data_IF_022884240181
#
_entry.id   IF_022884240181
#
_cell.length_a   1.000
_cell.length_b   1.000
_cell.length_c   1.000
_cell.angle_alpha   90.00
_cell.angle_beta   90.00
_cell.angle_gamma   90.00
#
_symmetry.space_group_name_H-M   'P 1'
#
loop_
_entity.id
_entity.type
_entity.pdbx_description
1 polymer ?
#
# COMPACT_ATOMS: atom_id res chain seq x y z
N UNK A 1 11.94 1.98 13.10
CA UNK A 1 10.72 2.86 12.46
C UNK A 1 9.96 2.45 11.20
N UNK A 2 8.95 1.83 11.26
CA UNK A 2 8.19 1.93 9.93
C UNK A 2 8.14 2.98 9.12
N UNK A 3 8.36 2.85 7.63
CA UNK A 3 8.22 4.09 6.82
C UNK A 3 6.29 3.82 6.40
N UNK A 4 6.01 5.13 6.46
CA UNK A 4 4.37 5.23 5.84
C UNK A 4 4.72 5.51 4.32
N UNK A 5 3.06 5.70 3.92
CA UNK A 5 2.89 5.91 2.25
C UNK A 5 3.55 7.11 1.80
N UNK A 6 3.63 8.09 2.42
CA UNK A 6 3.82 9.12 1.89
C UNK A 6 5.60 9.54 1.84
N UNK A 7 6.10 8.73 3.05
CA UNK A 7 7.53 8.90 2.92
C UNK A 7 8.01 7.78 1.98
N UNK A 8 7.45 6.77 1.71
CA UNK A 8 7.97 5.61 0.69
C UNK A 8 7.72 6.55 -0.75
N UNK A 9 6.95 6.90 -0.85
CA UNK A 9 6.66 7.19 -2.37
C UNK A 9 7.56 8.78 -2.75
N UNK A 10 7.69 9.29 -1.71
CA UNK A 10 8.70 10.35 -1.86
C UNK A 10 10.22 10.09 -1.94
N UNK A 11 10.56 9.21 -1.13
CA UNK A 11 12.11 8.71 -1.36
C UNK A 11 11.94 7.60 -3.11
N UNK A 12 11.51 7.34 -2.98
CA UNK A 12 11.32 6.46 -4.25
C UNK A 12 10.82 8.07 -5.68
N UNK A 13 10.48 8.85 -5.23
CA UNK A 13 10.37 9.69 -6.69
C UNK A 13 11.72 10.44 -6.62
N UNK A 14 12.27 10.62 -5.44
CA UNK A 14 13.85 11.37 -5.49
C UNK A 14 14.68 10.38 -5.91
N UNK A 15 14.91 9.28 -6.06
CA UNK A 15 15.18 8.05 -6.44
C UNK A 15 15.16 8.39 -7.71
N UNK A 16 14.03 8.13 -8.39
CA UNK A 16 13.64 8.36 -9.96
C UNK A 16 14.56 9.95 -10.32
N UNK A 17 14.34 10.69 -9.58
CA UNK A 17 14.43 12.27 -9.73
C UNK A 17 13.79 12.76 -10.45
N UNK A 18 12.66 12.74 -9.70
CA UNK A 18 11.66 12.95 -10.16
C UNK A 18 11.11 14.31 -9.64
N UNK A 19 10.26 15.62 -9.77
CA UNK A 19 10.35 16.52 -9.20
C UNK A 19 8.71 16.30 -8.57
N UNK A 20 8.23 17.11 -7.72
CA UNK A 20 6.81 16.28 -7.12
C UNK A 20 5.88 16.57 -8.71
N UNK A 21 6.20 17.96 -9.49
CA UNK A 21 5.44 18.34 -10.05
C UNK A 21 5.55 17.43 -11.90
N UNK A 22 6.42 16.95 -11.31
CA UNK A 22 6.86 15.65 -12.98
C UNK A 22 6.13 14.50 -12.58
N UNK A 23 5.88 14.26 -11.64
CA UNK A 23 5.79 12.81 -10.81
C UNK A 23 3.90 13.31 -11.11
N UNK A 24 3.88 14.46 -10.60
CA UNK A 24 1.95 14.32 -10.86
C UNK A 24 1.34 14.40 -12.30
N UNK A 25 1.99 14.90 -12.88
CA UNK A 25 1.82 15.09 -14.39
C UNK A 25 1.87 13.49 -14.97
N UNK A 26 2.43 12.72 -14.42
CA UNK A 26 3.20 11.34 -14.91
C UNK A 26 2.27 10.53 -14.40
N UNK A 27 1.59 10.67 -13.49
CA UNK A 27 0.10 9.85 -13.07
C UNK A 27 -1.29 10.69 -12.64
N UNK A 28 -0.88 11.81 -13.39
CA UNK A 28 -2.32 12.18 -13.68
C UNK A 28 -3.15 12.46 -12.53
N UNK A 29 -2.06 13.39 -11.65
CA UNK A 29 -2.82 13.83 -10.58
C UNK A 29 -2.49 15.60 -9.88
N UNK A 30 -3.42 15.81 -9.47
CA UNK A 30 -2.99 17.68 -9.09
C UNK A 30 -1.95 17.65 -8.18
N UNK A 31 -1.29 18.16 -8.77
CA UNK A 31 0.08 18.39 -7.45
C UNK A 31 0.15 18.76 -5.92
N UNK A 32 -0.87 19.98 -5.90
CA UNK A 32 -1.37 19.51 -4.29
C UNK A 32 -2.00 18.53 -3.76
N UNK A 33 -2.94 17.25 -4.63
CA UNK A 33 -3.07 16.06 -3.72
C UNK A 33 -1.81 15.32 -3.58
N UNK A 34 -0.79 15.15 -4.69
CA UNK A 34 0.31 14.44 -4.59
C UNK A 34 0.98 15.11 -3.40
N UNK A 35 1.32 16.37 -3.28
CA UNK A 35 2.18 17.17 -2.27
C UNK A 35 1.91 16.81 -0.83
N UNK A 36 0.32 16.71 -0.33
CA UNK A 36 -0.53 15.81 1.04
C UNK A 36 0.02 14.63 1.04
N UNK A 37 -0.33 13.74 0.02
CA UNK A 37 0.06 12.06 -0.21
C UNK A 37 1.43 12.26 0.26
N UNK A 38 2.50 13.12 0.17
CA UNK A 38 3.76 12.64 0.54
C UNK A 38 4.25 13.70 1.49
N UNK A 39 3.41 14.16 2.44
CA UNK A 39 3.24 14.75 3.88
C UNK A 39 2.51 14.00 4.26
N UNK A 40 1.98 13.24 3.96
CA UNK A 40 0.44 12.81 4.90
C UNK A 40 -0.84 13.06 5.63
N UNK A 41 -0.96 14.09 4.81
CA UNK A 41 -1.92 15.12 5.06
C UNK A 41 -3.30 15.56 4.07
N UNK A 42 -3.74 14.17 3.25
CA UNK A 42 -4.58 13.85 2.38
C UNK A 42 -5.95 13.84 3.48
N UNK A 43 -6.48 14.42 2.98
CA UNK A 43 -8.41 14.02 3.49
C UNK A 43 -8.56 12.93 3.47
N UNK A 44 -8.22 12.22 2.38
CA UNK A 44 -8.46 10.53 1.66
C UNK A 44 -8.24 10.02 1.27
N UNK A 45 -7.58 8.63 1.40
CA UNK A 45 -6.65 8.24 0.96
C UNK A 45 -6.74 7.74 -0.53
N UNK A 46 -5.38 7.55 -0.94
CA UNK A 46 -5.68 7.57 -2.83
C UNK A 46 -6.17 5.96 -3.30
N UNK A 47 -6.81 6.19 -4.45
CA UNK A 47 -7.64 4.91 -4.71
C UNK A 47 -6.60 4.00 -5.41
N UNK A 48 -7.02 2.96 -5.70
CA UNK A 48 -6.53 1.87 -6.20
C UNK A 48 -6.09 2.05 -7.09
N UNK A 49 -6.44 2.10 -8.45
CA UNK A 49 -6.22 2.79 -9.56
C UNK A 49 -4.71 3.68 -9.78
N UNK A 50 -4.82 4.83 -8.68
CA UNK A 50 -4.01 6.05 -8.65
C UNK A 50 -2.58 5.21 -7.82
N UNK A 51 -2.94 4.35 -7.07
CA UNK A 51 -1.89 4.11 -6.15
C UNK A 51 -1.00 2.47 -7.50
N UNK A 52 -1.92 2.04 -7.95
CA UNK A 52 -1.16 1.53 -9.15
C UNK A 52 -0.21 1.95 -10.32
N UNK A 53 -0.74 3.04 -10.78
CA UNK A 53 0.00 3.98 -11.35
C UNK A 53 1.23 4.63 -10.77
N UNK A 54 1.15 5.26 -9.45
CA UNK A 54 2.10 5.53 -8.82
C UNK A 54 3.33 4.42 -8.87
N UNK A 55 2.96 3.14 -8.77
CA UNK A 55 3.58 2.39 -8.19
C UNK A 55 4.86 2.23 -9.63
N UNK A 56 3.42 2.09 -10.57
CA UNK A 56 4.31 1.69 -11.91
C UNK A 56 5.40 2.90 -12.23
N UNK A 57 5.21 3.99 -12.07
CA UNK A 57 6.31 4.75 -12.58
C UNK A 57 7.33 4.82 -11.63
N UNK A 58 7.07 4.80 -10.57
CA UNK A 58 8.34 4.56 -9.07
C UNK A 58 8.96 3.09 -8.98
N UNK A 59 8.82 2.43 -9.47
CA UNK A 59 9.11 0.53 -9.44
C UNK A 59 8.96 0.17 -8.28
N UNK A 60 7.70 0.43 -7.36
CA UNK A 60 7.73 0.14 -6.64
C UNK A 60 6.24 -1.13 -6.81
N UNK A 61 6.66 -1.88 -5.46
CA UNK A 61 5.57 -3.10 -6.08
C UNK A 61 3.74 -2.30 -5.70
N UNK A 62 2.89 -2.37 -6.21
CA UNK A 62 1.36 -1.82 -6.59
C UNK A 62 0.67 -2.63 -5.08
N UNK A 63 0.72 -3.80 -5.34
CA UNK A 63 0.07 -4.62 -3.93
C UNK A 63 0.34 -4.51 -2.88
N UNK A 64 2.10 -4.10 -2.63
CA UNK A 64 2.46 -4.10 -1.17
C UNK A 64 1.87 -2.56 -1.11
N UNK A 65 2.16 -1.64 -2.01
CA UNK A 65 1.61 0.36 -2.00
C UNK A 65 0.29 0.01 -1.11
N UNK A 66 -0.44 -0.79 -2.08
CA UNK A 66 -1.87 -0.41 -1.61
C UNK A 66 -2.08 -0.91 -0.19
N UNK A 67 -1.70 -1.88 0.20
CA UNK A 67 -1.76 -2.31 1.83
C UNK A 67 -0.87 -1.57 2.28
N UNK A 68 0.00 -0.65 2.09
CA UNK A 68 0.62 0.19 2.76
C UNK A 68 -0.65 1.54 2.97
N UNK A 69 -1.10 1.45 1.94
CA UNK A 69 -2.12 2.56 2.00
C UNK A 69 -3.88 2.71 3.14
N UNK A 70 -4.02 1.09 3.80
CA UNK A 70 -4.39 0.57 4.53
C UNK A 70 -5.69 0.55 3.28
N UNK A 71 -5.74 0.28 2.69
CA UNK A 71 -6.37 -0.81 1.47
C UNK A 71 -6.00 -2.50 1.41
N UNK A 72 -7.28 -3.10 1.06
CA UNK A 72 -7.22 -4.28 0.52
C UNK A 72 -7.23 -4.24 -1.30
N UNK A 73 -6.32 -4.92 -1.97
CA UNK A 73 -6.77 -5.14 -3.38
C UNK A 73 -7.42 -5.11 -4.13
N UNK A 74 -8.40 -4.96 -5.03
CA UNK A 74 -10.00 -5.31 -5.28
C UNK A 74 -10.21 -6.52 -5.92
N UNK A 75 -9.06 -7.09 -6.09
CA UNK A 75 -8.93 -8.55 -6.50
C UNK A 75 -9.24 -9.58 -5.31
N UNK A 76 -8.81 -9.21 -3.98
CA UNK A 76 -9.32 -10.42 -3.09
C UNK A 76 -10.75 -10.08 -2.54
N UNK A 77 -11.22 -9.55 -2.94
CA UNK A 77 -13.06 -8.75 -2.64
C UNK A 77 -13.68 -10.84 -2.48
N UNK A 78 -13.28 -11.60 -3.31
CA UNK A 78 -14.18 -12.70 -3.26
C UNK A 78 -14.24 -13.46 -2.41
N UNK A 79 -12.17 -13.31 -1.83
CA UNK A 79 -12.03 -14.13 -1.13
C UNK A 79 -12.31 -13.95 0.67
N UNK A 80 -12.69 -12.38 0.54
CA UNK A 80 -12.93 -11.86 1.76
C UNK A 80 -14.56 -11.77 2.33
N UNK A 81 -15.07 -11.98 0.54
CA UNK A 81 -16.45 -12.30 1.24
C UNK A 81 -17.04 -13.65 1.40
N UNK A 82 -16.14 -14.79 0.79
CA UNK A 82 -16.26 -15.88 0.99
C UNK A 82 -15.71 -16.98 2.59
N UNK A 83 -14.76 -15.61 3.09
CA UNK A 83 -14.52 -15.84 4.68
C UNK A 83 -14.93 -15.08 5.81
N UNK A 84 -15.97 -14.05 4.88
CA UNK A 84 -16.40 -13.02 5.82
C UNK A 84 -16.46 -13.57 7.90
N UNK A 85 -17.09 -14.23 7.70
CA UNK A 85 -16.98 -14.87 9.33
C UNK A 85 -15.93 -15.00 10.26
N UNK A 86 -14.98 -15.38 9.41
CA UNK A 86 -13.53 -15.86 9.95
C UNK A 86 -12.44 -14.46 9.87
N UNK A 87 -12.57 -13.67 8.96
CA UNK A 87 -12.12 -12.29 8.66
C UNK A 87 -11.86 -11.63 10.30
N UNK A 88 -12.89 -11.34 10.78
CA UNK A 88 -12.59 -10.47 11.98
C UNK A 88 -12.04 -11.04 13.20
N UNK A 89 -11.77 -12.48 13.31
CA UNK A 89 -11.50 -13.43 14.29
C UNK A 89 -9.39 -13.32 14.03
N UNK A 90 -9.37 -13.81 12.46
CA UNK A 90 -8.06 -13.64 12.15
C UNK A 90 -7.30 -12.60 12.26
N UNK A 91 -7.56 -11.70 12.23
CA UNK A 91 -7.15 -10.46 12.33
C UNK A 91 -7.09 -9.51 13.71
N UNK A 92 -7.66 -10.11 14.54
CA UNK A 92 -7.75 -10.14 15.94
C UNK A 92 -6.94 -10.94 16.76
N UNK A 93 -6.56 -12.14 16.02
CA UNK A 93 -5.73 -13.00 17.00
C UNK A 93 -4.11 -12.59 16.44
N UNK A 94 -4.22 -12.56 15.06
CA UNK A 94 -2.39 -12.23 14.85
C UNK A 94 -2.33 -10.28 15.35
N UNK A 95 -3.30 -9.83 15.37
CA UNK A 95 -3.01 -8.22 16.29
C UNK A 95 -2.47 -8.53 17.61
N UNK A 96 -3.23 -9.15 18.43
CA UNK A 96 -2.83 -9.78 19.69
C UNK A 96 -1.75 -10.57 20.36
N UNK A 97 -1.83 -11.60 19.21
CA UNK A 97 -0.54 -12.61 19.40
C UNK A 97 0.70 -12.36 18.15
N UNK A 98 1.39 -11.50 18.50
CA UNK A 98 2.79 -11.51 17.57
C UNK A 98 3.07 -12.58 16.76
N UNK A 99 3.91 -13.40 17.69
CA UNK A 99 4.12 -14.95 17.42
C UNK A 99 3.09 -15.58 16.02
N UNK A 100 2.13 -15.72 16.87
CA UNK A 100 0.95 -16.17 15.57
C UNK A 100 0.94 -15.46 14.37
N UNK A 101 1.17 -14.19 14.08
CA UNK A 101 0.91 -13.52 12.96
C UNK A 101 2.28 -13.28 12.10
N UNK A 102 3.06 -13.75 13.07
CA UNK A 102 4.54 -14.22 12.60
C UNK A 102 4.56 -15.60 12.01
N UNK A 103 4.05 -16.73 12.48
CA UNK A 103 3.92 -17.72 11.84
C UNK A 103 2.93 -17.61 10.52
N UNK A 104 2.33 -16.98 10.58
CA UNK A 104 1.41 -16.96 9.19
C UNK A 104 1.93 -16.46 8.26
N UNK A 105 3.02 -14.91 8.16
CA UNK A 105 3.81 -14.24 7.62
C UNK A 105 4.85 -15.23 6.66
N UNK A 106 4.97 -16.03 7.72
CA UNK A 106 6.31 -17.27 7.09
C UNK A 106 5.88 -18.03 6.52
N UNK A 107 4.99 -18.24 6.78
CA UNK A 107 3.74 -19.75 6.11
C UNK A 107 4.06 -19.23 4.52
N UNK A 108 3.27 -17.67 4.62
CA UNK A 108 2.35 -16.84 3.04
C UNK A 108 3.92 -16.93 2.32
N UNK A 109 5.14 -16.12 3.26
CA UNK A 109 6.04 -15.93 1.83
C UNK A 109 7.26 -16.85 1.75
N UNK A 110 6.95 -18.41 1.96
CA UNK A 110 7.65 -19.42 1.57
C UNK A 110 7.70 -19.75 0.37
N UNK A 111 8.67 -19.79 -0.78
CA UNK A 111 8.32 -20.06 -2.51
C UNK A 111 8.09 -21.45 -2.23
N UNK A 112 7.45 -21.94 -2.92
CA UNK A 112 7.16 -22.88 -3.54
C UNK A 112 8.12 -23.61 -4.43
N UNK A 113 9.50 -23.07 -4.44
CA UNK A 113 10.31 -23.59 -5.38
C UNK A 113 11.74 -24.82 -4.64
#
# INVERSE_FOLDING_TARGET
>A
MNQNFGQIIRQARKDKGYSQRELAKLVQLDFTYLSKLENNRADYPPKEDVIRSIATQLDLNAEELIYLAGRVPQGEEDFLKKNYKAMPSLFRRMRENPDFAKKIFKEATKTDS
#
